data_IF_125280986415
#
_entry.id   IF_125280986415
#
_cell.length_a   1.000
_cell.length_b   1.000
_cell.length_c   1.000
_cell.angle_alpha   90.00
_cell.angle_beta   90.00
_cell.angle_gamma   90.00
#
_symmetry.space_group_name_H-M   'P 1'
#
loop_
_entity.id
_entity.type
_entity.pdbx_description
1 polymer ?
#
# COMPACT_ATOMS: atom_id res chain seq x y z
N UNK A 1 -12.48 21.22 27.61
CA UNK A 1 -10.78 20.46 26.93
C UNK A 1 -11.11 19.08 28.08
N UNK A 2 -10.97 17.78 27.61
CA UNK A 2 -10.84 16.86 28.56
C UNK A 2 -9.45 17.11 29.20
N UNK A 3 -9.70 16.89 30.48
CA UNK A 3 -7.89 16.60 31.19
C UNK A 3 -7.68 15.55 30.94
N UNK A 4 -6.25 15.83 30.33
CA UNK A 4 -5.46 14.65 30.02
C UNK A 4 -4.72 14.19 30.85
N UNK A 5 -5.08 14.00 32.54
CA UNK A 5 -4.17 13.54 33.75
C UNK A 5 -3.99 12.26 33.48
N UNK A 6 -5.05 11.47 32.85
CA UNK A 6 -5.44 10.23 32.22
C UNK A 6 -5.62 9.71 31.21
N UNK A 7 -5.28 8.45 30.38
CA UNK A 7 -6.12 7.72 29.38
C UNK A 7 -6.73 7.01 29.51
N UNK A 8 -6.89 6.12 31.05
CA UNK A 8 -7.89 5.04 31.66
C UNK A 8 -9.25 5.52 31.22
N UNK A 9 -9.85 7.15 31.43
CA UNK A 9 -11.35 6.81 31.06
C UNK A 9 -11.80 6.83 29.38
N UNK A 10 -10.83 7.01 28.60
CA UNK A 10 -10.60 6.53 27.05
C UNK A 10 -10.93 4.92 26.90
N UNK A 11 -10.56 3.63 27.54
CA UNK A 11 -10.81 2.54 27.47
C UNK A 11 -12.29 2.12 28.36
N UNK A 12 -12.85 1.68 27.19
CA UNK A 12 -13.67 0.29 28.01
C UNK A 12 -13.13 -0.88 28.49
N UNK A 13 -13.90 -1.39 29.46
CA UNK A 13 -13.43 -2.65 30.15
C UNK A 13 -13.51 -4.21 29.35
N UNK A 14 -12.37 -4.57 29.13
CA UNK A 14 -11.77 -4.98 27.76
C UNK A 14 -11.18 -4.87 26.79
N UNK A 15 -10.99 -3.64 26.22
CA UNK A 15 -10.02 -2.94 25.42
C UNK A 15 -8.62 -2.83 25.44
N UNK A 16 -8.00 -3.27 24.60
CA UNK A 16 -6.40 -3.63 24.77
C UNK A 16 -5.80 -2.56 25.67
N UNK A 17 -4.63 -2.29 25.84
CA UNK A 17 -3.78 -1.31 26.42
C UNK A 17 -2.68 -1.37 25.75
N UNK A 18 -2.36 -2.64 24.95
CA UNK A 18 -1.35 -3.11 24.04
C UNK A 18 -0.88 -2.57 22.55
N UNK A 19 -0.77 -1.68 22.34
CA UNK A 19 0.25 -1.00 21.18
C UNK A 19 1.53 0.28 21.04
N UNK A 20 1.03 0.64 20.18
CA UNK A 20 2.20 1.93 20.06
C UNK A 20 1.33 3.42 19.92
N UNK A 21 1.93 4.01 20.48
CA UNK A 21 1.59 5.75 20.62
C UNK A 21 2.29 7.23 20.38
N UNK A 22 1.98 7.86 19.77
CA UNK A 22 2.37 9.31 19.39
C UNK A 22 2.18 10.44 20.95
N UNK A 23 2.97 10.45 21.13
CA UNK A 23 2.21 11.86 22.55
C UNK A 23 2.60 13.39 21.25
N UNK A 24 2.11 14.33 21.49
CA UNK A 24 2.01 15.20 21.11
C UNK A 24 2.50 16.77 21.82
N UNK A 25 3.52 17.47 21.79
CA UNK A 25 3.54 18.80 22.85
C UNK A 25 2.78 19.91 22.66
N UNK A 26 2.88 20.73 23.48
CA UNK A 26 2.54 22.11 23.27
C UNK A 26 3.28 22.95 22.25
N UNK A 27 5.13 22.47 22.19
CA UNK A 27 5.94 23.05 21.19
C UNK A 27 5.90 22.71 20.09
N UNK A 28 4.70 21.44 19.59
CA UNK A 28 4.66 20.82 18.28
C UNK A 28 5.90 19.80 18.32
N UNK A 29 6.29 19.43 18.65
CA UNK A 29 6.95 18.23 18.79
C UNK A 29 6.45 16.94 18.97
N UNK A 30 6.70 16.11 18.71
CA UNK A 30 6.18 14.27 19.13
C UNK A 30 6.89 13.44 19.66
N UNK A 31 6.22 12.67 20.42
CA UNK A 31 7.23 11.52 20.47
C UNK A 31 6.45 10.21 20.66
N UNK A 32 6.91 9.05 19.34
CA UNK A 32 6.94 7.65 19.53
C UNK A 32 7.46 6.90 19.90
N UNK A 33 6.63 5.68 20.68
CA UNK A 33 6.94 4.48 21.27
C UNK A 33 5.72 3.73 21.65
N UNK A 34 6.60 2.98 22.09
CA UNK A 34 5.65 1.14 22.45
C UNK A 34 4.81 0.71 23.85
N UNK A 35 3.81 0.22 23.84
CA UNK A 35 4.12 -0.07 25.28
C UNK A 35 2.83 -1.38 24.94
N UNK A 36 3.07 -2.33 26.40
CA UNK A 36 2.19 -3.32 26.82
C UNK A 36 0.77 -2.72 27.68
N UNK A 37 1.43 -1.81 28.14
CA UNK A 37 -0.25 -0.93 28.79
C UNK A 37 -0.13 0.67 28.71
N UNK A 38 -0.41 0.87 27.66
CA UNK A 38 -0.17 2.67 27.35
C UNK A 38 -1.05 3.11 28.54
N UNK A 39 -1.65 2.95 29.26
CA UNK A 39 -2.29 3.62 30.68
C UNK A 39 -1.38 4.07 31.59
N UNK A 40 -0.51 2.93 31.68
CA UNK A 40 0.91 2.57 32.91
C UNK A 40 1.44 3.62 32.39
N UNK A 41 2.10 3.59 31.02
CA UNK A 41 3.39 3.75 29.78
C UNK A 41 3.06 5.59 30.12
N UNK A 42 2.12 6.02 30.03
CA UNK A 42 1.53 7.37 29.56
C UNK A 42 1.66 8.30 30.99
N UNK A 43 1.19 7.47 31.86
CA UNK A 43 1.10 8.03 33.39
C UNK A 43 2.64 8.52 33.81
N UNK A 44 3.63 7.32 33.77
CA UNK A 44 4.82 7.94 33.68
C UNK A 44 5.66 9.07 32.88
N UNK A 45 4.99 8.57 31.07
CA UNK A 45 5.38 10.07 30.98
C UNK A 45 4.77 11.30 31.11
N UNK A 46 3.73 11.63 31.68
CA UNK A 46 3.12 13.05 31.99
C UNK A 46 3.92 13.29 33.51
N UNK A 47 4.22 12.31 34.51
CA UNK A 47 5.04 13.18 34.97
C UNK A 47 6.53 13.53 34.97
N UNK A 48 7.14 13.20 33.85
CA UNK A 48 8.47 13.79 33.22
C UNK A 48 8.30 14.74 32.60
N UNK A 49 6.94 15.16 31.51
CA UNK A 49 6.61 15.81 30.69
C UNK A 49 5.09 16.39 30.76
N UNK A 50 5.09 17.73 31.20
CA UNK A 50 3.66 18.38 31.96
C UNK A 50 3.20 18.70 30.46
N UNK A 51 3.84 19.40 29.75
CA UNK A 51 3.56 19.76 28.41
C UNK A 51 2.92 18.99 27.23
N UNK A 52 2.71 17.75 27.62
CA UNK A 52 1.77 16.66 26.69
C UNK A 52 0.32 17.57 26.54
N UNK A 53 0.20 17.39 25.29
CA UNK A 53 -1.42 17.87 24.85
C UNK A 53 -2.33 17.39 23.84
N UNK A 54 -1.98 15.50 23.42
CA UNK A 54 -2.58 14.94 22.95
C UNK A 54 -1.90 13.68 22.85
N UNK A 55 -2.88 12.32 23.14
CA UNK A 55 -2.00 11.10 22.33
C UNK A 55 -2.96 10.83 21.16
N UNK A 56 -1.69 10.02 20.03
CA UNK A 56 -2.52 9.31 19.06
C UNK A 56 -1.87 7.52 19.76
N UNK A 57 -2.79 7.03 20.00
CA UNK A 57 -2.90 5.31 20.19
C UNK A 57 -3.28 4.24 19.33
N UNK A 58 -2.40 3.45 18.70
CA UNK A 58 -2.66 2.24 18.00
C UNK A 58 -3.09 0.64 19.12
N UNK A 59 -3.83 0.16 19.09
CA UNK A 59 -3.89 -1.16 19.74
C UNK A 59 -3.62 -1.98 19.03
N UNK A 60 -2.73 -3.32 19.16
CA UNK A 60 -2.29 -4.13 18.66
C UNK A 60 -1.78 -4.89 19.31
N UNK A 61 -1.47 -6.50 18.68
CA UNK A 61 -1.10 -7.61 19.63
C UNK A 61 0.35 -7.37 19.88
N UNK A 62 0.58 -7.73 21.25
CA UNK A 62 2.58 -7.90 21.49
C UNK A 62 3.46 -8.38 20.54
N UNK A 63 3.50 -9.79 19.71
CA UNK A 63 4.33 -9.88 18.85
C UNK A 63 4.11 -8.84 17.63
N UNK A 64 3.60 -7.61 17.03
CA UNK A 64 3.79 -6.93 16.19
C UNK A 64 4.29 -5.18 16.93
N UNK A 65 4.15 -5.26 18.15
CA UNK A 65 4.74 -3.87 18.41
C UNK A 65 5.78 -3.19 17.95
N UNK A 66 6.63 -3.81 18.02
CA UNK A 66 8.33 -4.05 17.78
C UNK A 66 8.11 -3.20 16.37
N UNK A 67 8.08 -4.29 15.40
CA UNK A 67 7.37 -3.71 13.97
C UNK A 67 6.73 -2.24 13.76
N UNK A 68 5.35 -2.25 14.74
CA UNK A 68 4.96 -0.60 14.39
C UNK A 68 5.31 0.37 15.00
N UNK A 69 6.45 0.37 15.73
CA UNK A 69 7.30 1.36 16.87
C UNK A 69 8.03 1.69 15.62
N UNK A 70 8.45 0.74 14.86
CA UNK A 70 9.53 1.24 13.77
C UNK A 70 8.62 2.19 12.81
N UNK A 71 7.46 1.81 12.35
CA UNK A 71 6.73 2.66 11.11
C UNK A 71 6.60 3.35 11.63
N UNK A 72 6.24 3.96 13.49
CA UNK A 72 5.94 5.08 13.70
C UNK A 72 6.24 6.04 14.04
N UNK A 73 8.17 5.42 14.48
CA UNK A 73 8.93 6.22 14.35
C UNK A 73 9.04 7.32 13.04
N UNK A 74 9.08 6.14 12.13
CA UNK A 74 9.71 6.81 10.87
C UNK A 74 8.82 7.88 10.49
N UNK A 75 6.95 7.48 10.48
CA UNK A 75 5.79 8.32 10.39
C UNK A 75 6.42 9.98 11.29
N UNK A 76 6.62 9.77 12.43
CA UNK A 76 6.61 10.98 13.47
C UNK A 76 8.19 12.03 12.79
N UNK A 77 8.99 11.37 12.53
CA UNK A 77 10.10 11.90 12.36
C UNK A 77 9.71 12.40 10.34
N UNK A 78 8.98 12.37 9.46
CA UNK A 78 8.51 13.16 8.41
C UNK A 78 6.88 13.97 9.02
N UNK A 79 6.56 14.38 9.78
CA UNK A 79 5.21 14.94 10.25
C UNK A 79 6.01 16.23 11.37
N UNK A 80 6.22 15.74 11.87
CA UNK A 80 6.96 16.22 13.57
C UNK A 80 8.42 16.18 14.07
N UNK A 81 8.94 17.41 14.43
CA UNK A 81 10.28 17.34 15.25
C UNK A 81 10.35 16.39 16.31
N UNK A 82 10.92 15.44 16.35
CA UNK A 82 10.87 14.19 17.34
C UNK A 82 11.85 14.67 18.47
N UNK A 83 11.20 14.61 19.76
CA UNK A 83 11.91 14.83 21.27
C UNK A 83 12.67 13.88 21.03
N UNK A 84 13.80 13.47 20.57
CA UNK A 84 14.57 12.87 20.85
C UNK A 84 15.40 12.17 22.28
N UNK A 85 15.14 10.81 22.74
CA UNK A 85 15.64 10.05 23.59
C UNK A 85 17.21 9.43 22.77
N UNK A 86 17.89 10.04 22.95
CA UNK A 86 18.85 9.36 22.47
C UNK A 86 19.88 8.68 23.77
N UNK A 87 20.03 7.43 23.85
CA UNK A 87 20.76 6.43 25.01
C UNK A 87 20.13 5.61 24.88
N UNK A 88 21.51 4.73 24.04
CA UNK A 88 21.99 3.15 24.02
C UNK A 88 22.30 2.84 22.83
N UNK A 89 23.14 3.30 21.83
CA UNK A 89 23.97 2.09 21.07
C UNK A 89 22.96 1.08 20.05
N UNK A 90 22.68 1.47 19.03
CA UNK A 90 23.05 0.37 17.73
C UNK A 90 22.68 -0.92 17.41
N UNK A 91 21.27 -1.60 16.69
CA UNK A 91 20.75 -2.41 16.57
C UNK A 91 21.49 -2.76 14.75
N UNK A 92 22.30 -3.72 14.65
CA UNK A 92 22.63 -4.70 13.53
C UNK A 92 24.15 -4.55 13.40
N UNK A 93 24.48 -4.93 13.64
CA UNK A 93 26.27 -5.97 13.58
C UNK A 93 26.33 -6.87 12.55
N UNK A 94 27.61 -7.17 11.92
CA UNK A 94 28.14 -8.19 10.55
C UNK A 94 27.64 -9.46 11.45
N UNK A 95 26.61 -10.30 11.43
CA UNK A 95 26.34 -11.91 10.83
C UNK A 95 24.88 -11.91 10.58
N UNK A 96 24.58 -12.98 9.53
CA UNK A 96 23.29 -13.67 9.01
C UNK A 96 22.35 -13.92 9.82
N UNK A 97 20.93 -13.68 9.96
CA UNK A 97 20.21 -14.34 10.50
C UNK A 97 19.02 -15.10 9.75
N UNK A 98 19.50 -16.81 9.73
CA UNK A 98 19.00 -17.82 8.99
C UNK A 98 17.64 -18.09 10.25
N UNK A 99 16.59 -18.00 9.10
CA UNK A 99 15.31 -18.00 9.93
C UNK A 99 14.70 -19.39 9.06
N UNK A 100 14.78 -20.58 9.53
CA UNK A 100 14.39 -21.85 9.12
C UNK A 100 12.57 -21.50 9.73
N UNK A 101 12.07 -21.18 8.65
CA UNK A 101 10.25 -21.49 8.50
C UNK A 101 10.19 -22.83 8.37
N UNK A 102 9.55 -24.00 8.80
CA UNK A 102 8.84 -24.91 8.80
C UNK A 102 7.85 -25.76 10.04
N UNK A 103 6.69 -24.80 9.87
CA UNK A 103 5.46 -25.10 10.83
C UNK A 103 4.86 -26.12 10.10
N UNK A 104 5.33 -27.18 10.31
CA UNK A 104 4.24 -28.66 9.49
C UNK A 104 3.31 -29.12 9.61
N UNK A 105 2.70 -28.28 8.60
CA UNK A 105 1.06 -28.54 8.11
C UNK A 105 0.69 -30.22 7.44
N UNK A 106 0.17 -30.43 8.14
CA UNK A 106 -0.23 -32.13 7.84
C UNK A 106 -1.34 -31.57 6.50
N UNK A 107 -0.50 -32.25 5.24
CA UNK A 107 -1.25 -32.14 3.88
C UNK A 107 -2.28 -33.72 3.52
N UNK A 108 -3.33 -33.20 3.46
CA UNK A 108 -4.54 -34.72 2.97
C UNK A 108 -4.26 -34.87 1.71
N UNK A 109 -3.79 -36.28 1.48
CA UNK A 109 -3.91 -36.19 -0.24
C UNK A 109 -4.74 -37.05 -0.70
N UNK A 110 -6.10 -37.24 -0.99
CA UNK A 110 -6.82 -38.77 -1.20
C UNK A 110 -6.70 -39.02 -2.24
N UNK A 111 -6.56 -40.65 -2.36
CA UNK A 111 -6.60 -41.51 -3.75
C UNK A 111 -8.31 -40.79 -4.70
N UNK A 112 -9.06 -40.44 -4.06
CA UNK A 112 -10.37 -40.19 -4.75
C UNK A 112 -10.22 -38.35 -5.42
N UNK A 113 -10.24 -38.25 -6.82
CA UNK A 113 -9.88 -37.26 -7.56
C UNK A 113 -11.04 -36.23 -6.45
N UNK A 114 -12.37 -36.44 -6.78
CA UNK A 114 -13.55 -36.06 -6.08
C UNK A 114 -13.34 -35.17 -4.86
N UNK A 115 -12.44 -35.88 -4.03
CA UNK A 115 -12.18 -35.32 -2.59
C UNK A 115 -10.37 -34.63 -2.38
N UNK A 116 -10.20 -34.33 -3.33
CA UNK A 116 -9.05 -33.67 -3.72
C UNK A 116 -9.26 -32.21 -3.66
N UNK A 117 -8.48 -31.55 -2.98
CA UNK A 117 -8.40 -29.65 -3.01
C UNK A 117 -8.20 -29.90 -4.55
N UNK A 118 -9.44 -29.00 -5.44
CA UNK A 118 -8.81 -28.06 -6.32
C UNK A 118 -8.19 -27.14 -6.10
N UNK A 119 -7.22 -27.15 -6.95
CA UNK A 119 -5.55 -25.86 -6.99
C UNK A 119 -6.66 -24.43 -6.39
N UNK A 120 -7.68 -23.92 -6.99
CA UNK A 120 -8.51 -22.75 -6.21
C UNK A 120 -8.75 -22.92 -4.39
N UNK A 121 -9.30 -24.25 -4.56
CA UNK A 121 -9.41 -24.32 -2.36
C UNK A 121 -8.23 -24.54 -1.97
N UNK A 122 -7.17 -25.32 -2.52
CA UNK A 122 -6.19 -25.10 -2.03
C UNK A 122 -5.01 -23.49 -1.89
N UNK A 123 -5.18 -23.12 -3.10
CA UNK A 123 -4.85 -21.97 -3.11
C UNK A 123 -5.57 -20.83 -2.11
N UNK A 124 -6.89 -20.97 -1.97
CA UNK A 124 -8.11 -20.15 -1.14
C UNK A 124 -7.90 -20.29 0.13
N UNK A 125 -7.50 -21.42 0.87
CA UNK A 125 -7.06 -21.41 1.92
C UNK A 125 -5.44 -20.84 2.66
N UNK A 126 -5.05 -21.37 2.13
CA UNK A 126 -3.44 -20.06 1.86
C UNK A 126 -3.30 -18.70 1.96
N UNK A 127 -4.03 -18.60 0.92
CA UNK A 127 -4.18 -17.16 -0.11
C UNK A 127 -5.60 -16.36 0.17
N UNK A 128 -5.54 -15.07 0.56
CA UNK A 128 -6.61 -14.15 0.37
C UNK A 128 -7.97 -14.57 -0.69
N UNK A 129 -9.03 -14.65 0.15
CA UNK A 129 -10.18 -15.22 -1.38
C UNK A 129 -10.60 -14.07 -2.30
N UNK A 130 -9.94 -13.02 -2.25
CA UNK A 130 -10.15 -12.13 -3.28
C UNK A 130 -8.68 -12.37 -4.20
N UNK A 131 -7.72 -12.69 -4.20
CA UNK A 131 -6.69 -13.12 -5.51
C UNK A 131 -7.26 -14.33 -6.67
N UNK A 132 -7.83 -15.70 -6.25
CA UNK A 132 -8.74 -16.27 -6.93
C UNK A 132 -9.91 -15.40 -8.08
N UNK A 133 -10.42 -14.44 -7.32
CA UNK A 133 -11.34 -13.86 -7.87
C UNK A 133 -10.85 -13.00 -9.12
N UNK A 134 -9.61 -12.09 -8.80
CA UNK A 134 -9.13 -12.02 -9.45
C UNK A 134 -8.56 -12.02 -10.73
N UNK A 135 -7.94 -13.45 -10.53
CA UNK A 135 -7.59 -14.06 -11.65
C UNK A 135 -8.12 -14.63 -12.77
N UNK A 136 -9.63 -14.64 -12.14
CA UNK A 136 -10.96 -15.12 -12.85
C UNK A 136 -11.47 -14.25 -13.69
N UNK A 137 -10.73 -12.89 -13.79
CA UNK A 137 -11.40 -11.49 -14.26
C UNK A 137 -10.73 -11.38 -15.75
N UNK A 138 -12.03 -11.75 -16.88
CA UNK A 138 -11.72 -11.79 -18.45
C UNK A 138 -10.51 -11.16 -18.76
N UNK A 139 -10.50 -9.81 -18.25
CA UNK A 139 -9.00 -8.70 -18.27
C UNK A 139 -7.98 -8.75 -17.73
N UNK A 140 -7.80 -9.96 -17.08
CA UNK A 140 -6.61 -10.00 -15.77
C UNK A 140 -5.31 -10.22 -16.51
N UNK A 141 -5.37 -11.41 -17.92
CA UNK A 141 -3.97 -10.79 -18.50
C UNK A 141 -3.09 -9.61 -19.16
N UNK A 142 -4.45 -8.98 -19.54
CA UNK A 142 -3.84 -7.54 -19.84
C UNK A 142 -3.65 -6.53 -18.42
N UNK A 143 -4.76 -6.62 -17.24
CA UNK A 143 -3.96 -5.95 -16.36
C UNK A 143 -2.89 -6.38 -15.64
N UNK A 144 -2.32 -7.60 -15.76
CA UNK A 144 -1.02 -8.01 -15.07
C UNK A 144 -0.10 -7.18 -15.93
N UNK A 145 -0.37 -7.65 -17.50
CA UNK A 145 0.45 -7.05 -18.53
C UNK A 145 1.27 -5.94 -17.96
N UNK A 146 0.20 -4.98 -17.60
CA UNK A 146 0.20 -2.96 -17.97
C UNK A 146 1.24 -2.96 -16.19
N UNK A 147 0.72 -3.64 -15.39
CA UNK A 147 1.15 -3.93 -13.73
C UNK A 147 2.75 -4.73 -14.34
N UNK A 148 3.18 -5.22 -15.04
CA UNK A 148 4.19 -5.74 -15.00
C UNK A 148 5.26 -4.42 -15.51
N UNK A 149 4.83 -3.67 -16.99
CA UNK A 149 5.13 -2.83 -16.96
C UNK A 149 5.59 -1.62 -16.41
N UNK A 150 4.57 -0.97 -15.65
CA UNK A 150 4.46 -0.37 -14.62
C UNK A 150 5.65 -0.18 -13.31
N UNK A 151 6.00 -1.74 -13.03
CA UNK A 151 6.68 -2.27 -11.92
C UNK A 151 8.18 -1.86 -12.90
N UNK A 152 8.53 -2.37 -13.87
CA UNK A 152 9.49 -2.47 -14.48
C UNK A 152 10.17 -0.86 -14.67
N UNK A 153 9.18 0.05 -15.56
CA UNK A 153 9.50 1.40 -15.18
C UNK A 153 9.47 2.11 -14.39
N UNK A 154 8.72 1.79 -13.23
CA UNK A 154 8.38 3.00 -11.91
C UNK A 154 9.13 2.79 -11.05
N UNK A 155 9.21 1.13 -10.79
CA UNK A 155 9.46 1.16 -8.97
C UNK A 155 10.77 0.33 -9.02
N UNK A 156 11.77 0.91 -7.55
CA UNK A 156 13.02 0.83 -7.80
C UNK A 156 13.13 -0.58 -7.16
N UNK A 157 14.11 -1.35 -7.45
CA UNK A 157 14.97 -2.61 -6.69
C UNK A 157 13.22 -3.59 -6.09
N UNK A 158 12.25 -3.47 -7.03
CA UNK A 158 11.12 -3.82 -6.86
C UNK A 158 11.17 -5.29 -6.30
N UNK A 159 11.99 -6.27 -6.14
CA UNK A 159 11.70 -7.41 -5.46
C UNK A 159 12.19 -7.21 -4.24
N UNK A 160 13.25 -6.67 -3.46
CA UNK A 160 13.77 -6.26 -2.26
C UNK A 160 12.62 -4.94 -1.68
N UNK A 161 12.09 -3.93 -2.12
CA UNK A 161 11.27 -3.56 -1.54
C UNK A 161 9.83 -3.32 -1.78
N UNK A 162 9.39 -4.51 -2.09
CA UNK A 162 7.83 -5.30 -2.35
C UNK A 162 7.76 -5.07 -0.75
N UNK A 163 6.47 -4.99 -0.07
CA UNK A 163 5.62 -4.53 1.12
C UNK A 163 6.17 -3.84 2.13
N UNK A 164 7.58 -3.69 2.28
CA UNK A 164 8.04 -2.19 2.55
C UNK A 164 7.80 -1.09 2.22
N UNK A 165 7.92 -0.73 0.70
CA UNK A 165 8.39 0.28 0.39
C UNK A 165 6.92 0.54 -0.58
N UNK A 166 6.69 -0.61 -1.26
CA UNK A 166 5.74 -0.68 -2.25
C UNK A 166 4.96 -1.89 -1.84
N UNK A 167 3.20 -1.58 -1.87
CA UNK A 167 2.63 -3.17 -1.83
C UNK A 167 1.68 -2.61 -3.31
N UNK A 168 0.93 -3.90 -2.93
CA UNK A 168 -0.01 -4.25 -3.95
C UNK A 168 -1.60 -5.02 -3.48
N UNK A 169 -2.23 -4.54 -3.35
CA UNK A 169 -3.76 -4.48 -2.45
C UNK A 169 -4.89 -5.25 -3.63
N UNK A 170 -5.32 -6.51 -3.36
CA UNK A 170 -5.99 -7.01 -4.73
C UNK A 170 -7.41 -7.04 -4.21
N UNK A 171 -8.05 -6.35 -5.22
CA UNK A 171 -9.77 -5.61 -5.00
C UNK A 171 -10.03 -4.88 -3.46
N UNK A 172 -9.40 -3.75 -3.36
CA UNK A 172 -9.72 -3.23 -1.89
C UNK A 172 -11.38 -2.29 -2.45
N UNK A 173 -11.67 -2.45 -1.26
CA UNK A 173 -13.19 -2.04 -0.73
C UNK A 173 -13.15 -0.32 -1.16
N UNK A 174 -11.83 0.08 -1.31
CA UNK A 174 -12.32 1.93 -1.35
C UNK A 174 -12.99 2.32 -2.34
N UNK A 175 -14.06 3.51 -1.93
CA UNK A 175 -14.69 3.80 -3.46
C UNK A 175 -15.44 2.78 -4.00
N UNK A 176 -15.71 1.61 -3.23
CA UNK A 176 -16.65 0.70 -4.36
C UNK A 176 -18.12 1.25 -4.23
N UNK A 177 -18.52 1.16 -5.37
CA UNK A 177 -20.19 1.46 -5.43
C UNK A 177 -20.94 0.39 -5.38
N UNK A 178 -21.92 0.37 -6.25
CA UNK A 178 -22.22 -0.62 -6.79
C UNK A 178 -22.45 -0.88 -8.24
N UNK A 179 -21.77 0.33 -8.95
CA UNK A 179 -21.46 -0.23 -10.60
C UNK A 179 -20.30 -0.12 -10.98
N UNK A 180 -19.49 0.14 -9.65
CA UNK A 180 -18.15 -0.01 -9.86
C UNK A 180 -17.11 -0.48 -9.21
N UNK A 181 -16.03 -1.01 -8.77
CA UNK A 181 -15.02 -1.39 -7.56
C UNK A 181 -13.53 -1.53 -8.22
N UNK A 182 -12.40 -1.56 -7.41
CA UNK A 182 -11.76 -1.61 -7.92
C UNK A 182 -10.76 -3.17 -7.98
N UNK A 183 -9.87 -3.35 -9.12
CA UNK A 183 -9.29 -4.86 -9.56
C UNK A 183 -8.64 -4.80 -8.33
N UNK A 184 -7.32 -3.84 -8.69
CA UNK A 184 -6.30 -3.96 -8.19
C UNK A 184 -5.83 -2.33 -7.50
N UNK A 185 -5.11 -1.96 -6.47
CA UNK A 185 -3.99 -1.28 -6.00
C UNK A 185 -2.67 -1.17 -5.92
N UNK A 186 -2.04 -0.14 -6.64
CA UNK A 186 0.00 -0.31 -5.98
C UNK A 186 0.23 1.08 -5.22
N UNK A 187 0.42 0.47 -4.39
CA UNK A 187 0.89 2.05 -3.76
C UNK A 187 1.94 2.17 -3.34
N UNK A 188 2.98 3.14 -3.63
CA UNK A 188 4.17 3.51 -3.51
C UNK A 188 4.33 4.22 -1.55
N UNK A 189 4.95 4.03 -0.86
CA UNK A 189 5.09 4.98 0.12
C UNK A 189 3.38 4.52 0.99
N UNK A 190 2.69 6.18 1.33
CA UNK A 190 1.59 6.10 1.37
C UNK A 190 0.13 6.81 1.02
N UNK A 191 1.17 6.62 -0.35
CA UNK A 191 0.02 6.87 -1.69
C UNK A 191 -0.33 5.69 -2.75
N UNK A 192 -1.73 5.62 -2.89
CA UNK A 192 -1.67 4.52 -4.62
C UNK A 192 -1.61 5.44 -5.84
N UNK A 193 -0.09 4.73 -6.33
CA UNK A 193 0.39 5.67 -7.41
C UNK A 193 -0.16 5.01 -8.93
N UNK A 194 -0.99 3.31 -8.68
CA UNK A 194 -1.40 3.17 -9.62
C UNK A 194 -2.78 1.83 -9.30
N UNK A 195 -4.05 2.70 -9.72
CA UNK A 195 -5.31 1.91 -9.30
C UNK A 195 -6.07 1.56 -10.89
N UNK A 196 -6.53 0.52 -10.79
CA UNK A 196 -7.31 -0.26 -11.60
C UNK A 196 -8.72 0.09 -11.77
N UNK A 197 -9.89 0.44 -12.11
CA UNK A 197 -11.17 0.52 -11.89
C UNK A 197 -12.00 0.05 -12.53
N UNK A 198 -13.26 -0.79 -12.59
CA UNK A 198 -13.67 -1.68 -13.48
C UNK A 198 -15.21 -1.58 -12.82
N UNK A 199 -16.20 -1.44 -13.94
CA UNK A 199 -17.47 -2.21 -13.61
C UNK A 199 -17.80 -3.54 -12.83
N UNK A 200 -19.10 -3.72 -12.27
CA UNK A 200 -19.69 -4.73 -11.07
C UNK A 200 -20.14 -5.95 -12.28
N UNK A 201 -19.48 -5.72 -13.56
CA UNK A 201 -20.26 -6.55 -15.20
C UNK A 201 -19.64 -8.36 -14.73
N UNK A 202 -20.41 -9.09 -15.02
CA UNK A 202 -19.66 -10.33 -15.27
C UNK A 202 -19.70 -10.84 -16.49
N UNK A 203 -20.22 -10.12 -17.46
CA UNK A 203 -20.22 -9.93 -19.31
C UNK A 203 -19.67 -8.84 -20.23
N UNK A 204 -18.10 -8.52 -19.85
CA UNK A 204 -17.44 -7.31 -20.20
C UNK A 204 -17.71 -7.14 -21.76
N UNK A 205 -17.66 -8.59 -22.68
CA UNK A 205 -17.96 -8.80 -24.04
C UNK A 205 -19.26 -7.90 -24.83
N UNK A 206 -20.25 -8.42 -23.72
CA UNK A 206 -21.62 -7.61 -24.30
C UNK A 206 -22.40 -6.87 -23.62
N UNK A 207 -21.78 -6.45 -22.22
CA UNK A 207 -22.48 -5.23 -21.63
C UNK A 207 -21.76 -4.27 -21.80
N UNK A 208 -22.53 -3.40 -22.83
CA UNK A 208 -22.02 -1.80 -22.66
C UNK A 208 -22.11 -0.64 -22.13
N UNK A 209 -21.88 -1.35 -20.63
CA UNK A 209 -21.54 -0.54 -19.44
C UNK A 209 -20.76 -1.13 -18.76
N UNK A 210 -19.55 -2.23 -19.28
CA UNK A 210 -18.91 -2.90 -19.27
C UNK A 210 -17.44 -1.85 -19.44
N UNK A 211 -16.55 -1.29 -18.43
CA UNK A 211 -15.85 -0.63 -18.27
C UNK A 211 -14.10 -1.25 -17.33
N UNK A 212 -13.36 -0.94 -17.92
CA UNK A 212 -11.49 -1.05 -16.85
C UNK A 212 -10.84 0.46 -17.48
N UNK A 213 -10.78 1.16 -16.21
CA UNK A 213 -10.63 2.38 -16.43
C UNK A 213 -8.98 2.62 -15.32
N UNK A 214 -7.79 2.91 -16.09
CA UNK A 214 -6.23 2.70 -14.97
C UNK A 214 -6.25 4.24 -15.03
N UNK A 215 -5.63 4.27 -13.49
CA UNK A 215 -5.33 5.51 -13.16
C UNK A 215 -4.27 5.72 -12.36
N UNK A 216 -3.12 6.31 -13.25
CA UNK A 216 -1.30 6.09 -13.05
C UNK A 216 -1.57 7.71 -11.98
N UNK A 217 -0.92 8.23 -10.56
CA UNK A 217 -1.01 8.94 -10.27
C UNK A 217 1.12 9.52 -10.94
N UNK A 218 1.62 10.57 -10.46
CA UNK A 218 2.82 10.98 -10.84
C UNK A 218 3.28 12.34 -10.51
N UNK A 219 4.39 12.39 -10.40
CA UNK A 219 4.50 13.81 -9.85
C UNK A 219 4.11 15.11 -10.44
N UNK A 220 3.55 15.68 -9.27
CA UNK A 220 2.98 17.19 -10.07
C UNK A 220 3.47 17.81 -11.29
N UNK A 221 2.87 17.90 -12.35
CA UNK A 221 3.32 18.82 -13.44
C UNK A 221 3.10 19.93 -13.70
N UNK A 222 4.12 20.49 -14.19
CA UNK A 222 3.77 22.24 -14.31
C UNK A 222 2.53 22.40 -15.78
N UNK A 223 2.34 22.05 -16.67
CA UNK A 223 1.59 22.08 -16.72
C UNK A 223 0.56 20.90 -17.89
N UNK A 224 -0.59 20.32 -17.03
CA UNK A 224 -1.20 19.47 -17.34
C UNK A 224 -1.63 18.86 -18.65
N UNK A 225 -2.10 20.79 -18.93
CA UNK A 225 -2.96 20.61 -20.49
C UNK A 225 -1.92 20.42 -22.00
N UNK A 226 -0.74 20.12 -21.50
CA UNK A 226 -0.25 19.06 -22.67
C UNK A 226 -0.33 18.48 -22.48
N UNK A 227 -0.65 17.50 -21.72
CA UNK A 227 -0.57 15.92 -21.71
C UNK A 227 -2.12 15.42 -22.51
N UNK A 228 -3.08 16.50 -22.71
CA UNK A 228 -4.49 15.95 -23.15
C UNK A 228 -4.34 15.71 -24.45
N UNK A 229 -5.19 14.57 -24.45
CA UNK A 229 -5.44 14.16 -25.79
C UNK A 229 -6.70 15.03 -26.20
N UNK A 230 -6.37 15.32 -27.34
CA UNK A 230 -7.58 16.45 -28.19
C UNK A 230 -8.51 15.59 -28.57
N UNK A 231 -8.68 14.10 -28.66
CA UNK A 231 -9.68 13.30 -29.11
C UNK A 231 -10.54 12.74 -27.77
N UNK A 232 -9.92 13.09 -26.74
CA UNK A 232 -10.63 12.72 -25.55
C UNK A 232 -10.24 11.23 -24.95
N UNK A 233 -9.20 10.35 -25.23
CA UNK A 233 -9.30 9.27 -24.97
C UNK A 233 -8.33 9.03 -23.74
N UNK A 234 -7.60 10.49 -23.13
CA UNK A 234 -7.44 9.66 -21.62
C UNK A 234 -7.31 11.65 -21.22
N UNK A 235 -7.03 11.94 -20.08
CA UNK A 235 -7.57 12.70 -19.24
C UNK A 235 -6.30 12.97 -18.14
N UNK A 236 -5.32 14.16 -18.08
CA UNK A 236 -4.57 14.51 -16.94
C UNK A 236 -5.29 15.32 -16.10
N UNK A 237 -5.12 15.30 -14.65
CA UNK A 237 -5.51 16.26 -13.81
C UNK A 237 -5.13 15.81 -12.60
N UNK A 238 -4.90 17.35 -11.93
CA UNK A 238 -4.75 17.65 -10.28
C UNK A 238 -5.24 17.31 -9.61
N UNK A 239 -5.12 16.34 -8.66
CA UNK A 239 -5.55 15.97 -7.31
C UNK A 239 -4.62 16.35 -6.38
N UNK A 240 -5.07 16.16 -5.74
CA UNK A 240 -4.82 16.73 -3.76
C UNK A 240 -5.22 15.20 -3.15
N UNK A 241 -3.89 15.06 -2.18
CA UNK A 241 -4.11 14.22 -1.36
C UNK A 241 -3.59 14.57 -0.10
N UNK A 242 -3.90 14.06 1.12
CA UNK A 242 -3.43 14.43 2.38
C UNK A 242 -1.96 14.69 2.64
N UNK A 243 -1.38 15.83 2.58
CA UNK A 243 0.40 15.98 2.08
C UNK A 243 1.20 15.76 0.88
N UNK A 244 0.02 15.48 0.02
CA UNK A 244 0.61 15.45 -1.23
C UNK A 244 -0.45 16.15 -2.63
N UNK A 245 0.76 16.48 -3.47
CA UNK A 245 -0.25 17.03 -4.78
C UNK A 245 0.17 16.12 -6.25
N UNK A 246 -0.52 15.50 -6.83
CA UNK A 246 0.12 14.97 -7.66
C UNK A 246 -0.95 15.40 -9.20
N UNK A 247 -0.60 15.20 -10.04
CA UNK A 247 -0.98 15.22 -11.51
C UNK A 247 -1.50 13.39 -11.79
N UNK A 248 -2.71 13.34 -12.12
CA UNK A 248 -3.01 11.92 -12.46
C UNK A 248 -3.50 12.13 -13.69
N UNK A 249 -3.56 10.73 -14.46
CA UNK A 249 -3.63 10.15 -15.96
C UNK A 249 -4.64 9.13 -15.62
N UNK A 250 -5.81 9.50 -16.24
CA UNK A 250 -7.03 8.48 -16.60
C UNK A 250 -7.10 7.97 -18.25
N UNK A 251 -6.94 6.95 -18.33
CA UNK A 251 -7.55 6.18 -19.85
C UNK A 251 -8.24 4.62 -19.95
N UNK A 252 -8.52 4.37 -20.44
CA UNK A 252 -9.43 2.86 -20.37
C UNK A 252 -8.48 1.90 -20.71
N UNK A 253 -8.28 1.09 -20.07
CA UNK A 253 -6.90 -0.43 -19.92
C UNK A 253 -6.50 -0.62 -21.50
N UNK A 254 -7.57 -0.54 -22.81
CA UNK A 254 -7.18 -1.17 -24.07
C UNK A 254 -6.34 -0.05 -24.38
N UNK A 255 -7.02 1.73 -24.71
CA UNK A 255 -5.55 2.31 -24.51
C UNK A 255 -4.53 2.66 -24.38
N UNK A 256 -4.63 2.22 -22.73
CA UNK A 256 -3.05 2.04 -22.08
C UNK A 256 -2.05 1.07 -22.47
N UNK A 257 -2.54 -0.02 -22.58
CA UNK A 257 -2.02 -1.30 -23.53
C UNK A 257 -1.61 -0.76 -25.20
N UNK A 258 -2.06 0.03 -25.67
CA UNK A 258 -1.97 0.63 -27.28
C UNK A 258 -1.33 1.80 -27.02
N UNK A 259 -0.75 2.34 -26.11
CA UNK A 259 0.16 3.32 -26.05
C UNK A 259 1.91 2.58 -25.53
N UNK A 260 1.56 1.74 -24.57
CA UNK A 260 2.81 1.19 -23.95
C UNK A 260 3.11 0.42 -25.14
N UNK A 261 2.73 -0.14 -26.18
CA UNK A 261 2.54 -1.14 -27.39
C UNK A 261 3.22 -0.17 -28.65
N UNK A 262 3.01 0.85 -28.42
CA UNK A 262 3.31 1.78 -29.67
C UNK A 262 2.49 2.17 -30.97
N UNK A 263 1.26 1.37 -30.30
CA UNK A 263 -0.13 1.54 -31.74
C UNK A 263 -0.96 2.62 -31.91
N UNK A 264 -0.92 3.52 -30.87
CA UNK A 264 -1.42 4.64 -30.00
C UNK A 264 -0.11 5.72 -30.25
N UNK A 265 0.23 6.41 -30.26
CA UNK A 265 0.84 8.05 -30.38
C UNK A 265 0.61 8.71 -29.13
N UNK A 266 1.44 8.66 -27.96
CA UNK A 266 0.88 9.84 -26.60
C UNK A 266 2.05 10.75 -26.74
N UNK A 267 1.72 12.11 -27.09
CA UNK A 267 2.66 12.76 -26.90
C UNK A 267 3.41 13.19 -25.39
N UNK A 268 4.81 13.05 -25.18
CA UNK A 268 5.77 13.58 -23.98
C UNK A 268 4.92 12.30 -22.92
N UNK A 269 4.57 11.02 -23.23
CA UNK A 269 4.40 9.57 -22.50
C UNK A 269 5.85 9.51 -21.43
N UNK A 270 7.14 9.45 -22.01
CA UNK A 270 7.68 9.51 -21.56
C UNK A 270 8.19 9.95 -20.07
N UNK A 271 8.01 11.44 -20.47
CA UNK A 271 7.85 12.77 -19.35
C UNK A 271 7.04 12.48 -18.51
N UNK A 272 5.73 11.83 -18.57
CA UNK A 272 4.68 11.55 -18.02
C UNK A 272 5.29 9.69 -16.90
N UNK A 273 6.02 9.03 -17.86
CA UNK A 273 6.63 7.55 -16.96
C UNK A 273 7.71 8.30 -15.97
N UNK A 274 8.58 8.90 -16.37
CA UNK A 274 9.62 9.82 -15.43
C UNK A 274 8.85 10.15 -14.54
N UNK A 275 8.02 11.28 -14.63
CA UNK A 275 7.52 11.83 -13.33
C UNK A 275 6.34 10.77 -12.48
N UNK A 276 6.18 10.12 -12.74
CA UNK A 276 5.46 8.37 -12.30
C UNK A 276 6.90 8.02 -11.28
N UNK A 277 7.70 7.48 -12.06
CA UNK A 277 8.89 7.25 -11.24
C UNK A 277 10.02 8.24 -10.14
N UNK A 278 9.46 9.25 -10.72
CA UNK A 278 10.11 10.31 -9.87
C UNK A 278 8.78 10.51 -8.36
N UNK A 279 8.05 10.32 -8.53
CA UNK A 279 6.47 10.32 -7.63
C UNK A 279 7.57 8.73 -6.41
N UNK A 280 7.24 7.87 -7.76
CA UNK A 280 7.44 6.75 -6.75
C UNK A 280 8.43 6.68 -5.85
N UNK A 281 9.58 7.25 -6.45
CA UNK A 281 11.07 7.59 -5.61
C UNK A 281 11.02 8.38 -4.48
N UNK A 282 10.84 9.01 -4.47
CA UNK A 282 10.32 10.23 -3.65
C UNK A 282 9.50 9.87 -2.24
N UNK A 283 8.38 8.82 -3.16
CA UNK A 283 7.42 8.22 -1.62
C UNK A 283 7.95 6.91 -0.97
N UNK A 284 8.88 6.16 -1.53
CA UNK A 284 9.82 5.07 -1.11
C UNK A 284 10.56 5.48 -0.46
N UNK A 285 11.50 6.72 -0.72
CA UNK A 285 12.34 6.97 0.20
C UNK A 285 12.03 7.78 1.79
N UNK A 286 10.51 7.97 1.59
CA UNK A 286 10.03 8.59 3.23
C UNK A 286 10.27 7.23 3.76
N UNK A 287 10.00 6.22 3.75
CA UNK A 287 10.76 4.80 4.39
C UNK A 287 8.94 3.73 4.10
N UNK A 288 8.76 3.06 5.16
CA UNK A 288 7.60 2.36 5.26
C UNK A 288 6.47 2.44 4.89
N UNK A 289 5.38 1.83 4.43
CA UNK A 289 4.31 1.63 4.41
C UNK A 289 3.07 1.15 5.11
N UNK A 290 1.96 2.48 5.44
CA UNK A 290 0.69 1.85 6.39
C UNK A 290 0.36 1.28 5.50
N UNK A 291 0.38 0.60 4.40
CA UNK A 291 -0.60 -0.23 3.36
C UNK A 291 0.03 -2.52 3.43
N UNK A 292 1.16 -1.86 4.10
CA UNK A 292 1.86 -3.37 4.52
C UNK A 292 0.81 -4.66 4.36
N UNK A 293 0.22 -4.30 5.27
CA UNK A 293 -0.97 -5.35 6.47
C UNK A 293 -2.37 -5.62 5.21
N UNK A 294 -1.84 -4.96 4.20
CA UNK A 294 -3.10 -5.45 2.83
C UNK A 294 -2.28 -5.38 1.55
N UNK A 295 -0.92 -5.90 1.86
CA UNK A 295 0.15 -6.61 0.44
C UNK A 295 -0.40 -7.95 0.42
N UNK A 296 -0.58 -8.45 -0.73
CA UNK A 296 -0.94 -9.39 -1.31
C UNK A 296 0.65 -10.09 -1.93
N UNK A 297 1.18 -10.67 -1.21
CA UNK A 297 2.34 -11.35 -1.51
C UNK A 297 2.55 -12.49 -3.17
N UNK A 298 1.51 -13.07 -3.10
CA UNK A 298 1.64 -14.08 -3.99
C UNK A 298 1.29 -13.45 -5.52
N UNK A 299 0.14 -12.34 -5.45
CA UNK A 299 -0.11 -11.68 -6.42
C UNK A 299 1.25 -10.36 -6.80
N UNK A 300 2.19 -9.74 -5.67
CA UNK A 300 3.01 -9.30 -5.89
C UNK A 300 4.27 -10.57 -6.76
N UNK A 301 4.34 -11.45 -6.13
CA UNK A 301 5.19 -12.72 -6.91
C UNK A 301 4.83 -12.60 -8.36
N UNK A 302 3.87 -12.84 -8.75
CA UNK A 302 3.18 -12.84 -10.00
C UNK A 302 3.64 -11.63 -11.42
N UNK A 303 3.33 -10.10 -10.18
CA UNK A 303 3.85 -9.14 -11.39
C UNK A 303 4.98 -8.69 -11.17
N UNK A 304 5.87 -9.11 -10.25
CA UNK A 304 7.50 -9.06 -10.14
C UNK A 304 8.00 -10.42 -11.05
N UNK A 305 7.17 -11.46 -11.48
CA UNK A 305 7.78 -11.96 -13.04
C UNK A 305 7.32 -11.61 -13.55
N UNK A 306 5.73 -11.12 -14.07
CA UNK A 306 5.69 -10.53 -15.60
C UNK A 306 6.46 -8.86 -15.47
N UNK A 307 6.96 -8.42 -14.60
CA UNK A 307 8.13 -7.07 -15.03
C UNK A 307 8.89 -7.50 -15.77
N UNK A 308 9.70 -8.95 -15.23
CA UNK A 308 11.09 -9.40 -15.89
C UNK A 308 10.95 -9.33 -17.54
N UNK A 309 9.52 -9.64 -17.87
CA UNK A 309 9.37 -9.65 -19.31
C UNK A 309 9.40 -8.47 -20.03
N UNK A 310 9.55 -7.12 -19.13
CA UNK A 310 9.24 -6.41 -19.56
C UNK A 310 10.97 -5.65 -19.31
N UNK A 311 12.05 -5.94 -19.43
CA UNK A 311 13.33 -5.72 -18.99
C UNK A 311 14.52 -6.49 -19.98
N UNK A 312 13.82 -7.13 -20.90
CA UNK A 312 14.40 -8.09 -22.10
C UNK A 312 13.77 -7.09 -23.55
#
# INVERSE_FOLDING_TARGET
MRDLDSLRPAFKKGESTCGVYRLHFENGEAYPGKSKDVVRRFASHRRRWPDIVAVDFFPMPEDQITAAEQFLITETEAQYSVRNIMLTNRPRGNDPAEIVTSTGSTITLPWERERAKTATQSYTDEVDKKVPKLLRHPLFPEVRDLLGWYISTTVQDPARTAKQLWTVSCMPSTNRTKTEHRLLTLSCGNLETLFIVASTSHDYANDPNAFVYVNMNTALLDDESRFRDPAGRWAVGRLGYRGETVSSLQLDLGTFLAVIYGHIDFPHFDELVDAAFNLNTRLMRRGSTMYSRFHNEKLADLLLAEAVVWEE
#
